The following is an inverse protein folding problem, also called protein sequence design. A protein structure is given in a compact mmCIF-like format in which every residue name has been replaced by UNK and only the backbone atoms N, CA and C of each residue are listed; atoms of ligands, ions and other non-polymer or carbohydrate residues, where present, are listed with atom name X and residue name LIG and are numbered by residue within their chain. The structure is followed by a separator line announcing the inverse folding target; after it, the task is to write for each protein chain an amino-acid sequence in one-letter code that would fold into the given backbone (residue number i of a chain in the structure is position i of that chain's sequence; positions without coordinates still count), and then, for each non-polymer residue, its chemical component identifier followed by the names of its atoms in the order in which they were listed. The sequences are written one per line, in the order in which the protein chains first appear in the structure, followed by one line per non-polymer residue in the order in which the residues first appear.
data_IF_721598219902
#
_entry.id   IF_721598219902
#
_cell.length_a   1.000
_cell.length_b   1.000
_cell.length_c   1.000
_cell.angle_alpha   90.00
_cell.angle_beta   90.00
_cell.angle_gamma   90.00
#
_symmetry.space_group_name_H-M   'P 1'
#
loop_
_entity.id
_entity.type
_entity.pdbx_description
1 polymer ?
#
# COMPACT_ATOMS: atom_id res chain seq x y z
N UNK A 1 -46.29 28.51 -1.47
CA UNK A 1 -45.99 26.76 -2.10
C UNK A 1 -44.39 26.44 -1.73
N UNK A 2 -44.21 26.70 -0.64
CA UNK A 2 -42.52 26.09 -0.16
C UNK A 2 -42.08 24.63 -0.42
N UNK A 3 -41.52 24.44 -1.19
CA UNK A 3 -40.66 22.98 -1.89
C UNK A 3 -39.58 22.70 -0.39
N UNK A 4 -40.09 22.20 -0.08
CA UNK A 4 -39.41 21.54 1.47
C UNK A 4 -37.88 20.69 0.55
N UNK A 5 -36.80 21.50 0.38
CA UNK A 5 -35.56 20.29 0.19
C UNK A 5 -35.24 18.97 1.39
N UNK A 6 -35.88 17.92 1.56
CA UNK A 6 -35.13 16.80 2.09
C UNK A 6 -35.32 15.86 0.89
N UNK A 7 -34.33 14.81 1.21
CA UNK A 7 -33.06 14.92 2.34
C UNK A 7 -32.35 13.53 0.92
N UNK A 8 -31.09 13.76 1.00
CA UNK A 8 -30.36 12.88 0.52
C UNK A 8 -29.72 11.86 1.14
N UNK A 9 -29.90 10.86 1.38
CA UNK A 9 -29.89 9.70 2.12
C UNK A 9 -28.48 8.76 2.23
N UNK A 10 -27.74 9.13 3.07
CA UNK A 10 -27.02 7.62 3.96
C UNK A 10 -26.14 7.94 3.34
N UNK A 11 -25.12 8.30 2.30
CA UNK A 11 -23.82 7.71 1.59
C UNK A 11 -23.30 7.97 3.34
N UNK A 12 -23.06 7.03 4.30
CA UNK A 12 -22.04 7.41 5.21
C UNK A 12 -21.12 6.10 4.41
N UNK A 13 -20.05 6.55 3.99
CA UNK A 13 -18.97 5.76 4.06
C UNK A 13 -18.14 5.51 5.40
N UNK A 14 -18.88 4.22 5.62
CA UNK A 14 -17.68 3.32 6.70
C UNK A 14 -16.99 2.93 6.26
N UNK A 15 -16.14 3.76 6.50
CA UNK A 15 -14.75 3.53 6.58
C UNK A 15 -14.50 2.42 7.54
N UNK A 16 -14.97 0.97 6.55
CA UNK A 16 -14.28 -0.17 7.67
C UNK A 16 -13.08 -0.25 7.90
N UNK A 17 -13.01 0.20 9.68
CA UNK A 17 -11.67 -0.24 10.22
C UNK A 17 -10.80 -1.83 9.75
N UNK A 18 -11.38 -2.40 9.13
CA UNK A 18 -10.70 -3.60 8.33
C UNK A 18 -10.18 -3.01 7.44
N UNK A 19 -9.90 -1.96 6.83
CA UNK A 19 -9.18 -1.53 5.49
C UNK A 19 -7.70 -1.70 5.49
N UNK A 20 -7.79 -1.16 7.17
CA UNK A 20 -6.47 -0.82 7.67
C UNK A 20 -5.24 -2.62 7.46
N UNK A 21 -6.18 -3.36 7.78
CA UNK A 21 -5.62 -4.62 8.53
C UNK A 21 -5.02 -5.32 7.10
N UNK A 22 -5.11 -5.39 5.88
CA UNK A 22 -4.66 -6.33 4.73
C UNK A 22 -2.88 -5.78 4.16
N UNK A 23 -2.43 -5.42 5.18
CA UNK A 23 -0.76 -5.74 5.45
C UNK A 23 -0.24 -7.20 4.65
N UNK A 24 -0.67 -7.19 3.56
CA UNK A 24 0.34 -7.97 2.22
C UNK A 24 1.45 -8.86 3.29
N UNK A 25 1.11 -10.31 3.06
CA UNK A 25 2.61 -11.02 3.76
C UNK A 25 3.81 -10.41 3.30
N UNK A 26 3.73 -10.10 2.10
CA UNK A 26 4.57 -9.54 1.53
C UNK A 26 5.20 -7.93 1.67
N UNK A 27 4.27 -6.88 1.62
CA UNK A 27 4.24 -5.93 2.16
C UNK A 27 5.09 -5.77 3.82
N UNK A 28 4.65 -6.63 4.62
CA UNK A 28 5.36 -6.92 6.01
C UNK A 28 6.78 -7.35 5.77
N UNK A 29 6.76 -8.38 5.06
CA UNK A 29 8.12 -8.88 5.37
C UNK A 29 9.10 -7.83 4.14
N UNK A 30 8.91 -7.27 3.18
CA UNK A 30 9.40 -6.48 2.81
C UNK A 30 10.44 -4.94 3.33
N UNK A 31 9.15 -4.12 3.99
CA UNK A 31 8.96 -3.33 4.59
C UNK A 31 10.28 -4.01 6.37
N UNK A 32 10.01 -5.11 6.67
CA UNK A 32 11.01 -5.63 7.72
C UNK A 32 12.27 -5.26 7.70
N UNK A 33 12.58 -6.01 6.32
CA UNK A 33 13.77 -5.71 5.69
C UNK A 33 14.38 -4.19 5.40
N UNK A 34 13.60 -3.64 4.41
CA UNK A 34 13.40 -2.23 4.08
C UNK A 34 14.19 -1.32 4.89
N UNK A 35 13.43 -0.99 6.07
CA UNK A 35 13.68 -0.22 7.43
C UNK A 35 15.07 -0.69 8.28
N UNK A 36 15.85 -2.10 7.78
CA UNK A 36 17.20 -2.31 8.37
C UNK A 36 18.12 -2.25 7.67
N UNK A 37 18.30 -2.18 6.44
CA UNK A 37 18.83 -2.32 5.06
C UNK A 37 19.08 -0.59 4.42
N UNK A 38 20.71 -0.12 4.75
CA UNK A 38 20.62 1.10 4.31
C UNK A 38 20.78 1.22 2.79
N UNK A 39 21.01 0.30 2.36
CA UNK A 39 21.15 -0.05 0.55
C UNK A 39 19.47 -0.01 0.08
N UNK A 40 18.52 -0.74 0.84
CA UNK A 40 17.13 -0.55 0.50
C UNK A 40 16.70 0.56 1.08
N UNK A 41 16.82 1.43 2.01
CA UNK A 41 16.47 2.60 2.85
C UNK A 41 17.05 3.63 1.26
N UNK A 42 18.11 3.56 0.77
CA UNK A 42 19.36 4.29 0.02
C UNK A 42 17.95 4.22 -1.34
N UNK A 43 17.90 3.41 -1.85
CA UNK A 43 17.22 2.55 -3.26
C UNK A 43 15.93 3.24 -3.27
N UNK A 44 15.15 3.08 -1.91
CA UNK A 44 13.48 3.90 -1.58
C UNK A 44 14.12 5.16 -1.58
N UNK A 45 14.27 5.80 -1.72
CA UNK A 45 14.42 7.24 -1.68
C UNK A 45 14.23 8.42 -3.11
N UNK A 46 13.68 7.56 -4.18
CA UNK A 46 13.75 7.72 -5.73
C UNK A 46 14.94 8.21 -5.91
N UNK A 47 15.99 7.91 -5.90
CA UNK A 47 17.46 7.53 -6.53
C UNK A 47 17.60 6.65 -7.89
N UNK A 48 17.08 6.93 -8.93
CA UNK A 48 16.74 6.10 -10.44
C UNK A 48 18.31 5.38 -10.31
N UNK A 49 18.08 4.25 -10.53
CA UNK A 49 19.53 3.52 -10.72
C UNK A 49 20.42 2.64 -9.68
N UNK A 50 19.58 3.04 -8.00
CA UNK A 50 20.15 2.67 -7.20
C UNK A 50 19.30 0.91 -6.58
N UNK A 51 20.60 -0.13 -6.75
CA UNK A 51 20.25 -1.08 -6.81
C UNK A 51 19.82 -1.57 -5.56
N UNK A 52 18.76 -2.73 -5.32
CA UNK A 52 18.10 -3.24 -3.94
C UNK A 52 19.23 -4.59 -3.56
N UNK A 53 19.55 -4.85 -2.11
CA UNK A 53 20.65 -5.65 -2.00
C UNK A 53 20.13 -6.67 -2.23
N UNK A 54 20.88 -7.74 -2.45
CA UNK A 54 20.49 -9.40 -3.01
C UNK A 54 18.84 -10.10 -2.02
N UNK A 55 18.81 -10.01 -1.14
CA UNK A 55 17.62 -10.18 0.02
C UNK A 55 16.15 -9.16 -0.28
N UNK A 56 16.69 -8.22 -0.39
CA UNK A 56 15.36 -6.98 -0.89
C UNK A 56 15.24 -6.65 -2.11
N UNK A 57 15.89 -7.09 -2.80
CA UNK A 57 14.95 -7.37 -4.08
C UNK A 57 14.17 -8.70 -4.36
N UNK A 58 14.09 -9.62 -4.01
CA UNK A 58 13.26 -10.11 -4.33
C UNK A 58 11.88 -10.22 -3.44
N UNK A 59 12.26 -9.23 -2.19
CA UNK A 59 11.02 -8.90 -1.55
C UNK A 59 10.72 -7.67 -2.03
N UNK A 60 11.06 -7.47 -2.90
CA UNK A 60 10.63 -5.91 -3.09
C UNK A 60 9.43 -6.81 -4.34
N UNK A 61 10.10 -7.51 -5.25
CA UNK A 61 9.45 -7.76 -6.52
C UNK A 61 8.05 -8.91 -6.14
N UNK A 62 7.99 -9.20 -5.27
CA UNK A 62 7.00 -10.22 -4.21
C UNK A 62 5.69 -8.81 -4.07
N UNK A 63 5.91 -8.24 -3.29
CA UNK A 63 5.58 -6.84 -3.03
C UNK A 63 4.73 -6.28 -4.33
N UNK A 64 5.94 -5.82 -5.23
CA UNK A 64 4.80 -5.30 -6.39
C UNK A 64 3.97 -6.77 -7.02
N UNK A 65 3.99 -7.56 -7.36
CA UNK A 65 3.28 -8.27 -7.79
C UNK A 65 1.90 -8.58 -7.20
N UNK A 66 2.17 -8.65 -5.29
CA UNK A 66 0.86 -8.82 -5.13
C UNK A 66 0.26 -7.25 -4.97
N UNK A 67 0.18 -5.71 -4.92
CA UNK A 67 -0.24 -4.78 -5.26
C UNK A 67 -0.49 -4.84 -6.70
N UNK A 68 0.46 -5.50 -7.67
CA UNK A 68 -0.49 -5.37 -8.96
C UNK A 68 -1.76 -6.28 -8.82
N UNK A 69 -1.90 -7.13 -8.12
CA UNK A 69 -2.98 -8.52 -8.26
C UNK A 69 -3.82 -7.64 -7.26
N UNK A 70 -3.98 -6.81 -5.99
CA UNK A 70 -4.85 -6.21 -5.73
C UNK A 70 -5.56 -4.88 -6.73
N UNK A 71 -4.84 -4.51 -7.21
CA UNK A 71 -5.01 -3.46 -8.27
C UNK A 71 -6.12 -3.26 -9.08
N UNK A 72 -6.31 -4.89 -9.20
CA UNK A 72 -7.16 -5.41 -10.34
C UNK A 72 -8.62 -6.33 -10.14
N UNK A 73 -8.94 -6.23 -8.64
CA UNK A 73 -10.38 -6.39 -7.97
C UNK A 73 -11.01 -5.38 -7.77
#
# INVERSE_FOLDING_TARGET
MIYARTAIPGASSVFTIGQLGNAMPESMAYNAHHFKCPQCQAAGRMTPGLRRCEVGHPLWQAYVQAVAQESQQ
#
